data_IF_295915228935
#
_entry.id   IF_295915228935
#
_cell.length_a   1.000
_cell.length_b   1.000
_cell.length_c   1.000
_cell.angle_alpha   90.00
_cell.angle_beta   90.00
_cell.angle_gamma   90.00
#
_symmetry.space_group_name_H-M   'P 1'
#
loop_
_entity.id
_entity.type
_entity.pdbx_description
1 polymer ?
#
# COMPACT_ATOMS: atom_id res chain seq x y z
N UNK A 1 -1.29 -4.18 3.82
CA UNK A 1 -2.34 -4.28 2.43
C UNK A 1 -2.74 -2.83 2.55
N UNK A 2 -2.57 -2.28 1.28
CA UNK A 2 -3.11 -1.16 0.57
C UNK A 2 -4.57 -1.48 0.17
N UNK A 3 -5.45 0.31 0.70
CA UNK A 3 -6.56 0.38 0.06
C UNK A 3 -6.83 2.11 -0.10
N UNK A 4 -7.78 1.95 -1.14
CA UNK A 4 -8.23 3.55 -1.59
C UNK A 4 -8.36 4.05 -0.20
N UNK A 5 -8.17 5.60 -0.28
CA UNK A 5 -9.18 6.80 0.01
C UNK A 5 -8.37 8.40 -0.53
N UNK A 6 -8.84 8.86 0.22
CA UNK A 6 -8.79 10.17 -0.01
C UNK A 6 -7.23 10.81 0.28
N UNK A 7 -6.60 10.45 1.30
CA UNK A 7 -5.44 10.71 1.95
C UNK A 7 -4.52 9.20 2.59
N UNK A 8 -2.99 10.35 2.39
CA UNK A 8 -1.97 8.72 2.92
C UNK A 8 -2.05 8.31 4.68
N UNK A 9 -2.67 7.55 4.65
CA UNK A 9 -2.64 7.70 6.17
C UNK A 9 -2.60 5.70 6.66
N UNK A 10 -2.14 5.85 8.16
CA UNK A 10 -2.05 4.54 8.57
C UNK A 10 -3.44 3.76 9.66
N UNK A 11 -4.08 2.65 8.99
CA UNK A 11 -5.61 2.75 9.25
C UNK A 11 -5.64 1.65 10.51
N UNK A 12 -4.61 0.93 10.55
CA UNK A 12 -4.49 -0.33 11.20
C UNK A 12 -3.15 -1.07 11.61
N UNK A 13 -2.66 -1.27 12.95
CA UNK A 13 -1.75 -2.33 12.48
C UNK A 13 -2.20 -3.56 14.37
N UNK A 14 -1.86 -4.46 13.47
CA UNK A 14 -2.02 -5.88 13.83
C UNK A 14 -0.47 -6.69 14.06
N UNK A 15 0.02 -7.05 15.47
CA UNK A 15 0.72 -7.93 15.70
C UNK A 15 0.29 -9.87 15.88
N UNK A 16 -0.40 -10.14 14.69
CA UNK A 16 -0.94 -11.73 14.59
C UNK A 16 0.04 -12.25 15.29
N UNK A 17 1.54 -12.93 15.46
CA UNK A 17 2.71 -12.82 15.79
C UNK A 17 3.72 -11.87 16.38
N UNK A 18 4.77 -12.87 17.35
CA UNK A 18 5.72 -12.10 18.22
C UNK A 18 6.83 -11.25 16.91
N UNK A 19 6.88 -10.39 16.88
CA UNK A 19 7.46 -9.58 15.86
C UNK A 19 7.10 -9.38 14.33
N UNK A 20 5.52 -9.74 14.31
CA UNK A 20 5.29 -10.03 13.05
C UNK A 20 3.96 -8.79 13.04
N UNK A 21 3.82 -8.02 12.10
CA UNK A 21 3.29 -6.68 11.82
C UNK A 21 2.50 -6.99 10.88
N UNK A 22 0.95 -6.76 10.76
CA UNK A 22 0.53 -6.64 9.27
C UNK A 22 -0.44 -5.01 9.75
N UNK A 23 -0.08 -4.32 8.92
CA UNK A 23 -0.33 -2.68 8.38
C UNK A 23 -1.25 -2.83 7.44
N UNK A 24 -2.67 -1.99 7.88
CA UNK A 24 -2.96 -1.38 6.82
C UNK A 24 -3.06 0.00 6.66
N UNK A 25 -2.72 0.71 5.11
CA UNK A 25 -2.43 2.14 5.27
C UNK A 25 -3.46 1.98 3.59
N UNK A 26 -4.39 3.39 4.05
CA UNK A 26 -5.02 4.04 3.27
C UNK A 26 -3.78 5.30 2.65
N UNK A 27 -4.32 4.84 1.04
CA UNK A 27 -4.03 6.02 -0.22
C UNK A 27 -4.19 6.18 -1.37
N UNK A 28 -4.10 7.35 -1.88
CA UNK A 28 -5.05 7.82 -3.02
C UNK A 28 -4.63 7.09 -3.96
N UNK A 29 -3.10 6.75 -4.23
CA UNK A 29 -2.68 5.68 -5.63
C UNK A 29 -3.18 4.62 -5.38
N UNK A 30 -3.81 3.41 -4.19
CA UNK A 30 -4.35 2.65 -4.74
C UNK A 30 -6.09 2.51 -4.81
N UNK A 31 -6.63 3.79 -5.25
CA UNK A 31 -7.98 3.92 -5.85
C UNK A 31 -7.92 3.88 -7.40
N UNK A 32 -6.31 3.96 -7.55
CA UNK A 32 -6.64 3.71 -9.28
C UNK A 32 -5.50 2.09 -9.25
N UNK A 33 -6.27 1.09 -9.58
CA UNK A 33 -5.52 -0.05 -9.88
C UNK A 33 -5.10 -0.71 -11.10
N UNK A 34 -5.14 0.61 -12.13
CA UNK A 34 -4.81 0.25 -13.60
C UNK A 34 -3.89 1.08 -14.54
N UNK A 35 -3.08 1.41 -13.91
CA UNK A 35 -1.60 2.10 -14.49
C UNK A 35 -0.08 1.48 -14.11
N UNK A 36 -0.25 0.75 -12.67
CA UNK A 36 1.22 -0.09 -13.46
C UNK A 36 1.29 -1.09 -14.80
N UNK A 37 0.74 -0.70 -15.91
CA UNK A 37 1.41 -1.43 -17.18
C UNK A 37 3.12 -1.44 -16.57
N UNK A 38 3.69 -2.92 -16.80
CA UNK A 38 5.20 -3.35 -16.75
C UNK A 38 6.22 -2.32 -17.09
N UNK A 39 6.73 -1.12 -16.80
CA UNK A 39 7.57 -0.04 -17.07
C UNK A 39 8.95 -0.36 -16.90
N UNK A 40 9.60 -1.07 -17.63
CA UNK A 40 10.83 -1.52 -17.35
C UNK A 40 11.45 -0.36 -16.74
N UNK A 41 11.77 -0.61 -15.17
CA UNK A 41 12.78 0.55 -14.95
C UNK A 41 13.96 -0.05 -15.71
N UNK A 42 14.66 1.06 -16.25
CA UNK A 42 15.96 1.34 -16.77
C UNK A 42 16.44 2.36 -15.90
N UNK A 43 17.19 1.98 -15.14
CA UNK A 43 18.21 2.44 -14.72
C UNK A 43 19.16 2.99 -15.26
N UNK A 44 19.25 4.50 -15.08
CA UNK A 44 20.63 5.34 -16.09
C UNK A 44 21.71 5.40 -14.80
#
# INVERSE_FOLDING_TARGET
>A
MLICGTETALRSVKEPSKCQYVMELQTPVSCQPALRQRGVHSEL
#
